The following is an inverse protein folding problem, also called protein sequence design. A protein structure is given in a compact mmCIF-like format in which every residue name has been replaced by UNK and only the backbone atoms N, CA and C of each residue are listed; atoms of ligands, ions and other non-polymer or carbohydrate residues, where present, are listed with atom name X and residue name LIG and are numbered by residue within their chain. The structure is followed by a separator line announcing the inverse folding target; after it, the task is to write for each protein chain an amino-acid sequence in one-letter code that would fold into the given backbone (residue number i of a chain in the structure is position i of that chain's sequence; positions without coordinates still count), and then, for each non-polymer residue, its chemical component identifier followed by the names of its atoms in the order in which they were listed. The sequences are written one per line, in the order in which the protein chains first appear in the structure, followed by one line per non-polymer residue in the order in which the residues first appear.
data_IF_411814833375
#
_entry.id   IF_411814833375
#
_cell.length_a   1.000
_cell.length_b   1.000
_cell.length_c   1.000
_cell.angle_alpha   90.00
_cell.angle_beta   90.00
_cell.angle_gamma   90.00
#
_symmetry.space_group_name_H-M   'P 1'
#
loop_
_entity.id
_entity.type
_entity.pdbx_description
1 polymer ?
#
# COMPACT_ATOMS: atom_id res chain seq x y z
N UNK A 1 46.19 -4.05 4.73
CA UNK A 1 45.66 -3.11 4.97
C UNK A 1 44.51 -3.46 4.56
N UNK A 2 43.13 -4.28 5.88
CA UNK A 2 41.88 -4.29 5.68
C UNK A 2 41.39 -2.94 5.28
N UNK A 3 40.45 -2.54 4.41
CA UNK A 3 39.03 -1.70 4.01
C UNK A 3 38.21 -2.16 4.77
N UNK A 4 37.84 -1.28 6.01
CA UNK A 4 36.64 -1.57 6.60
C UNK A 4 35.56 -0.86 5.94
N UNK A 5 34.34 -1.08 5.23
CA UNK A 5 33.45 -0.42 4.82
C UNK A 5 32.80 -0.86 5.53
N UNK A 6 32.46 1.06 6.50
CA UNK A 6 31.65 1.60 7.46
C UNK A 6 30.50 0.93 6.81
N UNK A 7 29.42 -0.33 6.67
CA UNK A 7 27.71 0.27 6.32
C UNK A 7 27.26 1.32 7.11
N UNK A 8 27.07 2.72 6.50
CA UNK A 8 26.20 3.18 7.26
C UNK A 8 24.61 3.01 7.89
N UNK A 9 24.26 2.14 8.57
CA UNK A 9 23.26 2.08 8.87
C UNK A 9 22.41 3.21 9.11
N UNK A 10 21.75 3.53 7.98
CA UNK A 10 20.77 5.14 7.93
C UNK A 10 19.67 4.62 8.89
N UNK A 11 19.67 5.12 9.99
CA UNK A 11 18.19 4.85 10.92
C UNK A 11 16.90 5.42 10.06
N UNK A 12 16.22 4.39 10.11
CA UNK A 12 14.76 3.81 9.60
C UNK A 12 14.15 5.15 10.24
N UNK A 13 13.29 6.10 10.22
CA UNK A 13 12.41 6.98 10.78
C UNK A 13 10.69 6.40 11.49
N UNK A 14 10.38 5.70 10.23
CA UNK A 14 9.32 5.04 10.85
C UNK A 14 9.34 3.29 10.74
N UNK A 15 8.61 2.89 11.54
CA UNK A 15 8.39 1.69 11.45
C UNK A 15 7.85 1.17 10.75
N UNK A 16 6.59 1.62 9.86
CA UNK A 16 5.44 1.21 9.54
C UNK A 16 5.31 2.84 8.51
N UNK A 17 5.16 2.70 7.07
CA UNK A 17 4.41 3.13 6.25
C UNK A 17 3.21 2.47 5.99
N UNK A 18 1.80 3.41 5.82
CA UNK A 18 0.93 2.89 5.42
C UNK A 18 0.19 3.88 3.63
N UNK A 19 0.18 3.13 2.75
CA UNK A 19 -0.38 3.25 1.39
C UNK A 19 -1.74 2.93 1.44
N UNK A 20 -2.45 4.11 1.17
CA UNK A 20 -4.18 3.76 0.95
C UNK A 20 -5.17 4.69 0.19
N UNK A 21 -5.62 4.56 -0.41
CA UNK A 21 -6.66 5.24 -0.51
C UNK A 21 -7.40 5.63 0.20
N UNK A 22 -7.58 7.27 0.95
CA UNK A 22 -8.28 7.96 1.70
C UNK A 22 -9.87 7.75 1.61
N UNK A 23 -10.25 7.99 0.60
CA UNK A 23 -11.45 8.06 0.39
C UNK A 23 -12.59 7.00 0.45
N UNK A 24 -12.04 5.54 0.38
CA UNK A 24 -12.04 4.00 0.85
C UNK A 24 -12.36 2.95 1.82
N UNK A 25 -11.25 4.01 2.85
CA UNK A 25 -10.52 3.34 4.10
C UNK A 25 -10.57 3.86 5.02
N UNK A 26 -10.17 5.39 4.77
CA UNK A 26 -9.43 6.07 6.23
C UNK A 26 -10.37 6.22 7.65
N UNK A 27 -11.60 6.33 7.23
CA UNK A 27 -12.35 6.62 8.60
C UNK A 27 -13.07 5.24 8.95
N UNK A 28 -12.62 3.98 8.41
CA UNK A 28 -12.61 2.85 8.97
C UNK A 28 -11.53 1.46 8.98
N UNK A 29 -11.27 0.85 8.31
CA UNK A 29 -9.84 -0.40 8.50
C UNK A 29 -8.70 1.04 9.14
N UNK A 30 -8.20 1.62 8.08
CA UNK A 30 -7.00 2.67 8.60
C UNK A 30 -7.08 3.15 9.62
N UNK A 31 -8.06 3.76 10.51
CA UNK A 31 -8.27 4.26 11.75
C UNK A 31 -8.22 3.39 12.72
N UNK A 32 -8.45 2.36 12.76
CA UNK A 32 -8.27 1.37 13.39
C UNK A 32 -6.90 0.47 13.14
N UNK A 33 -6.31 0.44 12.17
CA UNK A 33 -4.96 0.13 11.82
C UNK A 33 -3.83 1.21 12.64
N UNK A 34 -4.39 1.93 12.04
CA UNK A 34 -3.26 3.29 12.74
C UNK A 34 -2.94 2.95 14.08
N UNK A 35 -4.49 2.85 14.64
CA UNK A 35 -4.77 3.41 16.72
C UNK A 35 -3.99 2.20 16.79
N UNK A 36 -4.14 0.62 16.32
CA UNK A 36 -3.48 -0.70 16.88
C UNK A 36 -2.15 -0.49 16.93
N UNK A 37 -1.85 0.05 15.86
CA UNK A 37 -0.21 0.03 15.63
C UNK A 37 0.25 1.18 16.85
N UNK A 38 -0.04 2.32 17.38
CA UNK A 38 0.38 3.47 17.99
C UNK A 38 -0.05 2.59 19.42
N UNK A 39 -0.89 2.16 19.90
CA UNK A 39 -0.86 1.36 21.24
C UNK A 39 0.15 0.59 21.53
N UNK A 40 0.66 -0.27 20.46
CA UNK A 40 1.50 -1.46 20.02
C UNK A 40 3.09 -0.51 20.29
N UNK A 41 2.90 0.37 20.29
CA UNK A 41 4.59 1.80 20.04
C UNK A 41 5.11 1.65 18.51
N UNK A 42 4.50 0.80 17.72
CA UNK A 42 4.49 0.97 16.16
C UNK A 42 5.02 2.34 15.50
N UNK A 43 5.69 3.27 15.61
CA UNK A 43 5.62 4.36 14.94
C UNK A 43 5.74 4.66 13.27
N UNK A 44 3.72 4.55 13.00
CA UNK A 44 3.59 4.49 12.09
C UNK A 44 3.52 6.09 10.90
N UNK A 45 3.68 6.33 10.21
CA UNK A 45 3.05 7.06 8.96
C UNK A 45 2.13 6.89 8.15
N UNK A 46 1.01 7.68 8.28
CA UNK A 46 0.07 7.76 7.30
C UNK A 46 0.09 9.68 6.67
N UNK A 47 -0.31 9.09 5.66
CA UNK A 47 -0.73 11.16 4.64
C UNK A 47 -1.75 11.08 5.20
N UNK A 48 -1.91 12.38 5.93
CA UNK A 48 -3.29 13.17 6.36
C UNK A 48 -3.69 13.83 5.33
N UNK A 49 -2.65 14.41 4.32
CA UNK A 49 -2.87 15.57 3.28
C UNK A 49 -3.00 14.72 1.84
N UNK A 50 -3.90 14.25 1.15
CA UNK A 50 -3.71 13.71 -0.04
C UNK A 50 -4.48 15.36 -0.87
N UNK A 51 -3.43 16.27 -1.48
CA UNK A 51 -3.74 17.37 -2.18
C UNK A 51 -4.47 16.30 -3.69
N UNK A 52 -5.83 16.70 -4.40
CA UNK A 52 -6.08 16.35 -5.15
C UNK A 52 -5.38 16.71 -6.23
N UNK A 53 -4.50 16.20 -7.54
CA UNK A 53 -4.02 16.14 -8.51
C UNK A 53 -2.38 17.12 -8.56
N UNK A 54 -2.06 16.94 -7.81
CA UNK A 54 -0.59 17.28 -7.39
C UNK A 54 0.13 15.63 -7.22
N UNK A 55 1.75 16.04 -7.85
CA UNK A 55 2.87 14.87 -7.60
C UNK A 55 3.21 14.95 -6.73
N UNK A 56 3.19 13.35 -6.36
CA UNK A 56 4.16 12.60 -4.85
C UNK A 56 5.39 13.59 -4.60
N UNK A 57 5.34 14.17 -3.68
CA UNK A 57 6.38 15.10 -3.14
C UNK A 57 7.64 14.29 -2.46
N UNK A 58 8.84 15.25 -2.80
CA UNK A 58 9.91 14.28 -2.61
C UNK A 58 9.85 14.29 -1.08
N UNK A 59 9.28 14.89 -0.19
CA UNK A 59 9.40 14.82 1.14
C UNK A 59 8.31 13.16 1.62
N UNK A 60 7.48 12.76 1.17
CA UNK A 60 6.81 11.35 0.81
C UNK A 60 7.85 10.26 0.38
N UNK A 61 8.70 10.61 -0.99
CA UNK A 61 9.15 9.34 -1.31
C UNK A 61 10.59 9.53 -0.42
N UNK A 62 11.14 10.40 0.22
CA UNK A 62 11.96 9.66 1.54
C UNK A 62 11.58 9.61 2.39
N UNK A 63 10.60 9.60 3.14
CA UNK A 63 8.91 8.77 4.03
C UNK A 63 9.26 7.42 3.83
N UNK A 64 8.81 7.19 2.52
CA UNK A 64 9.36 5.79 2.12
C UNK A 64 9.93 4.85 2.20
N UNK A 65 11.28 5.74 1.71
CA UNK A 65 12.22 5.19 2.35
C UNK A 65 13.32 4.77 3.55
N UNK A 66 12.46 5.97 4.31
CA UNK A 66 12.67 6.01 5.65
C UNK A 66 12.17 5.38 6.86
N UNK A 67 10.70 4.19 6.38
CA UNK A 67 10.23 3.14 6.94
C UNK A 67 11.08 1.70 6.49
N UNK A 68 10.74 0.98 7.81
CA UNK A 68 10.97 -0.42 8.12
C UNK A 68 10.21 -1.36 7.12
N UNK A 69 8.98 -0.99 7.08
CA UNK A 69 7.71 -1.76 6.61
C UNK A 69 6.81 -0.48 5.58
N UNK A 70 6.58 -1.20 4.66
CA UNK A 70 5.24 -0.72 4.03
C UNK A 70 3.95 -1.65 3.89
N UNK A 71 2.92 -1.24 4.48
CA UNK A 71 1.81 -1.59 4.27
C UNK A 71 0.58 -1.36 3.22
N UNK A 72 0.64 -1.65 2.24
CA UNK A 72 -0.28 -1.59 0.94
C UNK A 72 -1.83 -1.90 1.09
N UNK A 73 -2.85 -1.11 1.55
CA UNK A 73 -4.20 -1.57 1.54
C UNK A 73 -4.59 -1.39 0.22
N UNK A 74 -4.77 -2.11 -0.53
CA UNK A 74 -5.60 -2.48 -1.94
C UNK A 74 -6.81 -2.32 -1.41
N UNK A 75 -7.58 -1.10 -2.11
CA UNK A 75 -9.13 -1.45 -2.11
C UNK A 75 -9.63 -1.01 -3.16
N UNK A 76 -10.91 -1.64 -3.82
CA UNK A 76 -11.94 -1.19 -5.35
C UNK A 76 -11.16 -0.48 -5.58
N UNK A 77 -10.75 0.85 -5.37
CA UNK A 77 -10.78 2.35 -6.07
C UNK A 77 -8.97 2.96 -6.00
N UNK A 78 -8.26 1.57 -5.63
CA UNK A 78 -7.07 2.28 -5.28
C UNK A 78 -6.35 3.18 -6.16
N UNK A 79 -6.29 2.00 -7.47
CA UNK A 79 -5.87 2.30 -8.54
C UNK A 79 -6.58 3.52 -9.53
N UNK A 80 -7.65 4.43 -8.80
CA UNK A 80 -8.24 5.65 -9.35
C UNK A 80 -7.57 6.79 -9.05
N UNK A 81 -6.03 6.66 -8.02
CA UNK A 81 -5.51 7.65 -7.25
C UNK A 81 -3.63 7.54 -8.09
N UNK A 82 -3.90 8.51 -8.69
CA UNK A 82 -2.01 8.33 -9.49
C UNK A 82 -1.09 8.35 -8.12
N UNK A 83 -1.67 9.15 -7.56
CA UNK A 83 -0.57 9.29 -6.07
C UNK A 83 -0.63 8.29 -5.29
N UNK A 84 -1.44 7.08 -5.12
CA UNK A 84 -1.35 6.09 -4.84
C UNK A 84 -0.39 5.22 -5.51
N UNK A 85 -1.06 5.21 -6.75
CA UNK A 85 0.34 4.15 -8.00
C UNK A 85 1.40 4.79 -7.96
N UNK A 86 2.03 6.19 -7.75
CA UNK A 86 3.03 6.47 -7.52
C UNK A 86 3.95 5.94 -6.46
N UNK A 87 3.29 5.92 -5.25
CA UNK A 87 3.47 5.66 -3.83
C UNK A 87 4.19 4.41 -4.40
N UNK A 88 3.16 3.82 -4.73
CA UNK A 88 3.61 1.94 -4.70
C UNK A 88 4.40 1.77 -5.85
N UNK A 89 5.00 2.16 -7.09
CA UNK A 89 6.29 2.14 -7.43
C UNK A 89 7.14 2.74 -6.86
N UNK A 90 7.17 3.43 -6.12
CA UNK A 90 8.55 3.87 -4.85
C UNK A 90 8.59 3.05 -3.70
N UNK A 91 7.53 2.03 -3.01
CA UNK A 91 7.76 0.53 -2.35
C UNK A 91 8.33 -0.38 -2.98
N UNK A 92 8.19 -0.24 -3.89
CA UNK A 92 8.50 -1.07 -5.01
C UNK A 92 9.60 -1.50 -5.26
N UNK A 93 10.35 -0.14 -5.45
CA UNK A 93 11.94 0.33 -5.83
C UNK A 93 12.39 -0.10 -4.33
N UNK A 94 11.86 0.22 -3.44
CA UNK A 94 12.48 0.03 -1.72
C UNK A 94 12.46 -0.94 -1.18
N UNK A 95 11.78 -2.07 -2.22
CA UNK A 95 11.94 -3.24 -1.85
C UNK A 95 12.93 -4.24 -2.38
N UNK A 96 13.62 -3.75 -3.14
CA UNK A 96 14.80 -4.40 -3.69
C UNK A 96 15.91 -4.02 -3.23
N UNK A 97 16.12 -2.69 -1.86
CA UNK A 97 16.87 -2.30 -1.12
C UNK A 97 16.21 -2.95 0.47
N UNK A 98 15.86 -3.83 0.71
CA UNK A 98 15.28 -5.04 1.72
C UNK A 98 14.60 -4.20 2.73
N UNK A 99 13.45 -3.29 1.91
CA UNK A 99 12.07 -2.81 2.60
C UNK A 99 11.31 -4.23 2.97
N UNK A 100 10.68 -4.13 3.78
CA UNK A 100 9.86 -5.16 4.19
C UNK A 100 8.03 -4.61 3.28
N UNK A 101 7.71 -5.04 2.31
CA UNK A 101 6.38 -5.19 2.00
C UNK A 101 5.25 -5.96 2.25
N UNK A 102 4.33 -5.69 2.37
CA UNK A 102 3.04 -6.41 2.90
C UNK A 102 1.86 -5.90 2.48
N UNK A 103 1.11 -6.61 1.67
CA UNK A 103 0.18 -6.35 0.93
C UNK A 103 -0.94 -6.18 1.95
N UNK A 104 -2.75 -5.82 1.99
CA UNK A 104 -3.66 -6.18 2.63
C UNK A 104 -4.83 -6.03 1.64
N UNK A 105 -5.51 -6.50 1.30
CA UNK A 105 -6.36 -7.10 -0.35
C UNK A 105 -7.74 -6.82 0.87
N UNK A 106 -8.17 -5.31 0.63
CA UNK A 106 -9.54 -4.98 1.16
C UNK A 106 -10.69 -5.20 0.66
N UNK A 107 -11.21 -6.26 1.24
CA UNK A 107 -12.84 -6.83 0.81
C UNK A 107 -12.62 -6.82 -1.48
N UNK A 108 -11.96 -7.61 -1.43
CA UNK A 108 -11.00 -7.66 -2.93
C UNK A 108 -10.09 -8.99 -3.15
N UNK A 109 -10.31 -9.37 -4.65
CA UNK A 109 -9.47 -10.69 -4.61
C UNK A 109 -8.46 -10.10 -5.30
N UNK A 110 -7.13 -10.73 -5.22
CA UNK A 110 -5.54 -10.30 -5.47
C UNK A 110 -5.65 -10.44 -6.77
N UNK A 111 -5.94 -11.08 -7.43
CA UNK A 111 -6.18 -11.95 -8.77
C UNK A 111 -7.07 -10.59 -9.55
N UNK A 112 -7.72 -9.75 -9.17
CA UNK A 112 -8.43 -8.53 -10.60
C UNK A 112 -7.21 -7.50 -9.93
N UNK A 113 -6.52 -6.82 -9.53
CA UNK A 113 -4.65 -6.44 -9.10
C UNK A 113 -4.07 -6.78 -10.39
N UNK A 114 -3.65 -8.10 -10.03
CA UNK A 114 -2.74 -8.64 -10.75
C UNK A 114 -2.59 -8.96 -11.85
N UNK A 115 -4.49 -8.98 -12.47
CA UNK A 115 -4.55 -9.55 -14.02
C UNK A 115 -5.11 -7.45 -14.14
N UNK A 116 -5.04 -6.93 -13.69
CA UNK A 116 -5.67 -5.63 -13.38
C UNK A 116 -6.92 -5.53 -14.54
N UNK A 117 -7.95 -6.43 -13.92
CA UNK A 117 -9.48 -6.57 -14.27
C UNK A 117 -10.13 -5.45 -13.84
N UNK A 118 -11.88 -5.58 -13.90
CA UNK A 118 -12.12 -4.90 -13.12
C UNK A 118 -12.04 -2.96 -12.93
N UNK A 119 -12.19 -3.10 -12.15
CA UNK A 119 -11.90 -1.45 -11.60
C UNK A 119 -10.43 -0.82 -11.50
N UNK A 120 -9.96 -1.54 -11.39
CA UNK A 120 -8.24 -1.59 -11.28
C UNK A 120 -7.61 -1.32 -13.22
N UNK A 121 -8.09 -2.27 -13.60
CA UNK A 121 -8.20 -1.77 -15.33
C UNK A 121 -8.62 -0.37 -16.20
N UNK A 122 -10.15 -0.23 -15.70
CA UNK A 122 -10.83 0.43 -15.91
C UNK A 122 -10.04 2.33 -15.22
N UNK A 123 -9.32 2.36 -14.23
CA UNK A 123 -8.50 2.75 -13.63
C UNK A 123 -7.28 3.63 -14.26
N UNK A 124 -6.40 2.26 -15.28
CA UNK A 124 -5.46 2.18 -15.83
C UNK A 124 -5.63 2.90 -17.33
N UNK A 125 -6.68 2.66 -17.82
CA UNK A 125 -7.02 2.69 -18.96
C UNK A 125 -7.80 4.58 -19.19
N UNK A 126 -7.87 4.70 -18.06
CA UNK A 126 -8.88 6.42 -17.63
C UNK A 126 -7.33 7.53 -17.74
N UNK A 127 -6.42 6.87 -16.82
CA UNK A 127 -5.20 7.52 -16.40
C UNK A 127 -3.98 7.52 -18.23
N UNK A 128 -4.16 6.24 -18.62
CA UNK A 128 -3.78 6.30 -20.13
C UNK A 128 -4.01 7.50 -21.15
N UNK A 129 -5.30 7.29 -21.06
CA UNK A 129 -6.07 8.25 -21.90
C UNK A 129 -5.54 9.48 -21.59
N UNK A 130 -5.90 10.15 -20.12
CA UNK A 130 -5.53 11.58 -19.87
C UNK A 130 -4.05 12.21 -20.00
N UNK A 131 -3.09 10.95 -19.14
CA UNK A 131 -1.53 11.61 -19.22
C UNK A 131 -1.26 11.35 -20.37
N UNK A 132 -1.60 10.23 -21.69
CA UNK A 132 -0.44 9.88 -22.44
C UNK A 132 1.13 9.66 -22.11
N UNK A 133 1.47 9.03 -21.31
CA UNK A 133 2.20 8.58 -20.77
C UNK A 133 2.82 7.36 -20.67
N UNK A 134 2.83 6.36 -21.32
CA UNK A 134 3.25 5.01 -21.53
C UNK A 134 3.77 4.24 -20.73
N UNK A 135 4.87 5.05 -20.54
CA UNK A 135 6.06 4.60 -19.64
C UNK A 135 5.50 4.34 -18.19
N UNK A 136 5.21 5.55 -17.79
CA UNK A 136 4.58 6.20 -16.53
C UNK A 136 3.45 4.76 -16.35
N UNK A 137 2.47 4.65 -17.44
CA UNK A 137 1.54 3.44 -17.14
C UNK A 137 2.14 2.47 -16.64
N UNK A 138 2.60 1.60 -17.80
CA UNK A 138 3.57 0.80 -17.52
C UNK A 138 4.19 0.47 -16.68
N UNK A 139 5.02 1.63 -15.69
CA UNK A 139 5.33 1.46 -14.41
C UNK A 139 4.12 1.13 -13.09
N UNK A 140 3.15 1.77 -13.49
CA UNK A 140 2.22 1.56 -12.39
C UNK A 140 1.59 -0.05 -12.41
N UNK A 141 1.40 -0.63 -13.67
CA UNK A 141 1.22 -2.06 -14.14
C UNK A 141 1.49 -2.76 -13.43
N UNK A 142 2.97 -2.87 -13.59
CA UNK A 142 4.07 -3.93 -13.02
C UNK A 142 4.54 -3.21 -11.63
N UNK A 143 4.01 -2.34 -10.89
CA UNK A 143 4.10 -2.55 -10.09
C UNK A 143 3.05 -3.26 -8.77
N UNK A 144 1.72 -2.68 -9.42
CA UNK A 144 0.43 -3.44 -9.40
C UNK A 144 0.57 -5.20 -9.47
N UNK A 145 1.04 -5.60 -10.55
CA UNK A 145 1.82 -7.21 -10.85
C UNK A 145 2.54 -7.82 -9.50
N UNK A 146 3.70 -6.82 -9.23
CA UNK A 146 4.89 -7.64 -8.30
C UNK A 146 4.33 -7.08 -6.89
N UNK A 147 3.30 -6.43 -6.50
CA UNK A 147 2.52 -6.45 -5.18
C UNK A 147 1.42 -7.41 -5.10
N UNK A 148 0.56 -7.83 -6.32
CA UNK A 148 0.06 -8.15 -5.97
C UNK A 148 0.21 -10.09 -5.83
N UNK A 149 1.90 -10.54 -6.18
CA UNK A 149 1.85 -11.96 -5.94
C UNK A 149 2.75 -11.77 -5.03
N UNK A 150 2.64 -10.89 -4.14
CA UNK A 150 3.18 -11.12 -2.68
C UNK A 150 2.06 -11.99 -1.56
N UNK A 151 2.81 -12.76 -0.62
CA UNK A 151 1.84 -13.13 0.10
C UNK A 151 1.51 -11.80 1.16
N UNK A 152 0.17 -12.06 1.54
CA UNK A 152 -0.25 -10.87 2.33
C UNK A 152 -1.65 -11.11 2.71
N UNK A 153 -2.18 -9.89 3.53
CA UNK A 153 -3.33 -10.47 4.37
C UNK A 153 -4.99 -10.27 3.25
N UNK A 154 -6.08 -11.22 3.89
CA UNK A 154 -6.97 -10.24 2.91
C UNK A 154 -8.24 -10.18 4.13
N UNK A 155 -8.98 -9.45 4.24
CA UNK A 155 -9.86 -8.53 4.89
C UNK A 155 -11.34 -8.75 4.08
N UNK A 156 -12.37 -10.23 4.28
CA UNK A 156 -13.45 -9.94 4.06
C UNK A 156 -14.36 -9.96 5.40
N UNK A 157 -15.21 -9.07 5.14
CA UNK A 157 -16.36 -8.40 5.71
C UNK A 157 -17.03 -10.13 5.48
N UNK A 158 -17.00 -10.63 6.68
CA UNK A 158 -18.19 -11.79 7.30
C UNK A 158 -18.93 -11.41 8.29
N UNK A 159 -20.03 -10.97 7.93
CA UNK A 159 -21.35 -10.69 8.83
C UNK A 159 -21.21 -12.13 9.63
N UNK A 160 -21.11 -12.39 10.48
CA UNK A 160 -21.50 -13.67 11.73
C UNK A 160 -22.83 -13.03 12.85
N UNK A 161 -24.46 -12.96 12.43
CA UNK A 161 -24.84 -12.55 12.95
C UNK A 161 -24.97 -13.46 14.06
N UNK A 162 -24.20 -14.13 14.93
CA UNK A 162 -24.62 -14.31 16.59
C UNK A 162 -25.44 -13.22 17.10
N UNK A 163 -26.81 -13.40 17.57
CA UNK A 163 -27.62 -12.79 18.25
C UNK A 163 -27.26 -11.68 19.68
N UNK A 164 -25.96 -11.51 19.58
CA UNK A 164 -25.82 -10.70 20.82
C UNK A 164 -24.28 -10.07 20.75
N UNK A 165 -23.22 -10.39 20.13
CA UNK A 165 -22.15 -9.76 19.84
C UNK A 165 -21.77 -9.89 18.15
N UNK A 166 -21.26 -7.93 17.89
CA UNK A 166 -20.31 -8.36 16.94
C UNK A 166 -18.83 -8.49 16.83
N UNK A 167 -18.18 -9.56 16.84
CA UNK A 167 -17.14 -9.70 16.76
C UNK A 167 -16.41 -9.55 15.25
N UNK A 168 -15.44 -8.39 15.17
CA UNK A 168 -14.39 -8.27 14.30
C UNK A 168 -13.15 -9.29 14.09
N UNK A 169 -14.29 -10.49 13.34
CA UNK A 169 -12.59 -11.14 12.89
C UNK A 169 -12.71 -11.25 11.55
N UNK A 170 -11.34 -11.70 11.02
CA UNK A 170 -11.40 -12.43 9.78
C UNK A 170 -10.16 -11.44 8.51
N UNK A 171 -8.63 -11.37 9.89
CA UNK A 171 -7.21 -11.52 8.81
C UNK A 171 -6.99 -13.12 8.21
N UNK A 172 -7.33 -12.95 7.41
CA UNK A 172 -6.78 -14.79 6.59
C UNK A 172 -5.23 -14.63 6.09
N UNK A 173 -4.66 -14.95 6.69
CA UNK A 173 -3.30 -15.18 5.76
C UNK A 173 -3.42 -16.37 4.31
N UNK A 174 -3.16 -15.79 3.63
CA UNK A 174 -3.12 -16.50 1.78
C UNK A 174 -1.63 -16.60 1.09
N UNK A 175 -1.18 -18.04 1.49
CA UNK A 175 -0.11 -17.86 1.13
C UNK A 175 -0.64 -18.23 -1.13
N UNK A 176 0.19 -17.61 -1.49
CA UNK A 176 0.04 -18.04 -3.11
C UNK A 176 1.29 -18.52 -3.51
#
# INVERSE_FOLDING_TARGET
MASSSSFTHQSKTFDVFLSFRGEDTRYGFISHLHETLHQRGIHTFIDKYLPKGEEISGELLKTIENSTISIIVFSENYASSTWCLDELVKIVECKKNDQLVRPVFYKMDPSEIRNQNGKFGEALAKHERKLKDSKKIERWRKALYETANISGWHYKHRYVFNDNYCTFYNFQWSNH
#
